data_IF_085409683658
#
_entry.id   IF_085409683658
#
_cell.length_a   1.000
_cell.length_b   1.000
_cell.length_c   1.000
_cell.angle_alpha   90.00
_cell.angle_beta   90.00
_cell.angle_gamma   90.00
#
_symmetry.space_group_name_H-M   'P 1'
#
loop_
_entity.id
_entity.type
_entity.pdbx_description
1 polymer ?
#
# COMPACT_ATOMS: atom_id res chain seq x y z
N UNK A 1 16.61 -1.21 -14.08
CA UNK A 1 16.09 -1.09 -12.76
C UNK A 1 15.60 -2.08 -11.71
N UNK A 2 16.09 -2.20 -10.94
CA UNK A 2 15.56 -3.45 -9.81
C UNK A 2 13.83 -3.28 -9.20
N UNK A 3 12.70 -4.36 -9.81
CA UNK A 3 11.63 -4.42 -9.53
C UNK A 3 11.39 -3.48 -8.37
N UNK A 4 11.94 -3.37 -7.61
CA UNK A 4 11.55 -2.97 -6.21
C UNK A 4 11.70 -1.52 -6.33
N UNK A 5 12.73 -0.74 -7.57
CA UNK A 5 12.99 0.45 -7.23
C UNK A 5 11.85 1.25 -8.50
N UNK A 6 11.36 0.50 -9.37
CA UNK A 6 9.74 0.66 -10.14
C UNK A 6 8.70 1.01 -9.03
N UNK A 7 8.40 -0.24 -7.87
CA UNK A 7 7.55 0.07 -6.94
C UNK A 7 7.51 1.60 -5.93
N UNK A 8 9.21 1.66 -5.85
CA UNK A 8 9.58 2.68 -4.88
C UNK A 8 9.01 4.39 -5.94
N UNK A 9 9.52 3.93 -7.08
CA UNK A 9 8.95 5.41 -7.78
C UNK A 9 7.92 5.54 -7.94
N UNK A 10 6.82 4.37 -7.88
CA UNK A 10 5.72 4.53 -8.05
C UNK A 10 4.57 4.57 -7.06
N UNK A 11 5.12 4.39 -6.33
CA UNK A 11 4.52 4.97 -4.65
C UNK A 11 4.99 6.27 -4.26
N UNK A 12 6.16 7.38 -4.18
CA UNK A 12 6.33 8.33 -4.65
C UNK A 12 5.12 8.95 -5.58
N UNK A 13 4.89 8.62 -6.36
CA UNK A 13 3.86 9.46 -7.34
C UNK A 13 2.46 9.29 -6.90
N UNK A 14 2.33 8.03 -6.33
CA UNK A 14 0.74 7.91 -6.18
C UNK A 14 0.68 8.49 -4.88
N UNK A 15 1.32 8.79 -3.52
CA UNK A 15 1.38 9.26 -2.14
C UNK A 15 2.09 10.35 -1.96
N UNK A 16 2.79 11.49 -3.02
CA UNK A 16 4.01 12.44 -2.66
C UNK A 16 3.26 13.22 -1.40
N UNK A 17 2.25 12.99 -0.84
CA UNK A 17 2.24 13.52 0.81
C UNK A 17 3.31 12.70 1.64
N UNK A 18 3.16 11.69 1.48
CA UNK A 18 4.08 10.81 2.22
C UNK A 18 5.69 11.02 1.91
N UNK A 19 6.25 11.69 2.98
CA UNK A 19 7.23 12.72 3.27
C UNK A 19 7.92 13.03 4.88
N UNK A 20 9.47 12.74 4.43
CA UNK A 20 10.11 12.25 5.59
C UNK A 20 9.92 11.07 6.17
N UNK A 21 10.15 10.06 5.54
CA UNK A 21 10.09 8.36 5.21
C UNK A 21 11.46 8.05 4.29
N UNK A 22 12.42 7.67 4.51
CA UNK A 22 13.72 7.66 3.75
C UNK A 22 13.31 6.38 2.76
N UNK A 23 14.27 6.21 1.73
CA UNK A 23 14.11 5.93 0.74
C UNK A 23 15.14 4.11 1.50
N UNK A 24 15.51 3.98 2.02
CA UNK A 24 15.92 2.57 2.35
C UNK A 24 14.23 1.84 3.23
N UNK A 25 13.82 2.96 4.25
CA UNK A 25 12.75 2.19 4.39
C UNK A 25 11.44 1.82 3.69
N UNK A 26 10.95 3.00 2.34
CA UNK A 26 10.43 2.99 1.43
C UNK A 26 11.00 1.57 0.53
N UNK A 27 11.96 1.15 0.33
CA UNK A 27 12.23 -0.23 -0.03
C UNK A 27 12.24 -1.05 0.97
N UNK A 28 12.54 -1.05 1.65
CA UNK A 28 11.74 -2.16 2.82
C UNK A 28 10.15 -2.24 2.27
N UNK A 29 9.09 -1.29 2.53
CA UNK A 29 8.01 -1.82 2.67
C UNK A 29 7.42 -1.92 0.48
N UNK A 30 8.16 -1.81 -0.30
CA UNK A 30 8.51 -2.14 -1.61
C UNK A 30 8.48 -3.48 -1.91
N UNK A 31 9.52 -4.20 -1.07
CA UNK A 31 9.84 -5.64 -1.07
C UNK A 31 9.14 -6.78 -0.14
N UNK A 32 8.20 -5.73 0.82
CA UNK A 32 7.47 -6.36 1.66
C UNK A 32 5.71 -6.75 0.82
N UNK A 33 5.65 -5.51 0.13
CA UNK A 33 4.30 -5.60 -0.45
C UNK A 33 4.23 -5.97 -1.92
N UNK A 34 5.68 -6.07 -2.36
CA UNK A 34 5.60 -7.09 -3.73
C UNK A 34 5.65 -8.53 -3.23
N UNK A 35 6.22 -9.42 -2.11
CA UNK A 35 6.19 -9.93 -1.73
C UNK A 35 4.58 -10.88 -1.76
N UNK A 36 4.30 -10.00 -0.72
CA UNK A 36 2.15 -10.05 -0.37
C UNK A 36 1.75 -9.86 -1.59
N UNK A 37 1.82 -9.40 -2.62
CA UNK A 37 0.96 -8.99 -3.84
C UNK A 37 1.40 -10.81 -4.73
N UNK A 38 2.33 -11.05 -4.73
CA UNK A 38 2.62 -11.94 -5.09
C UNK A 38 2.06 -13.44 -4.76
N UNK A 39 2.12 -13.63 -3.66
CA UNK A 39 1.49 -14.66 -2.76
C UNK A 39 -0.21 -14.37 -3.03
N UNK A 40 -0.70 -13.09 -2.99
CA UNK A 40 -2.19 -12.82 -3.68
C UNK A 40 -2.69 -13.20 -5.17
N UNK A 41 -1.44 -13.59 -6.01
CA UNK A 41 -1.64 -14.18 -7.09
C UNK A 41 -1.51 -13.16 -7.99
N UNK A 42 -0.91 -11.98 -7.92
CA UNK A 42 -0.73 -11.13 -9.25
C UNK A 42 0.47 -11.35 -9.84
N UNK A 43 0.53 -10.87 -11.14
CA UNK A 43 1.68 -11.17 -11.49
C UNK A 43 1.87 -10.46 -13.22
N UNK A 44 3.26 -10.81 -13.79
CA UNK A 44 3.15 -9.96 -14.90
C UNK A 44 2.90 -8.02 -14.59
N UNK A 45 2.69 -7.09 -15.47
CA UNK A 45 2.52 -5.62 -15.13
C UNK A 45 1.80 -5.38 -13.66
N UNK A 46 0.65 -6.27 -13.25
CA UNK A 46 -0.56 -6.06 -12.51
C UNK A 46 0.35 -6.00 -11.06
N UNK A 47 1.50 -6.86 -10.74
CA UNK A 47 2.18 -7.33 -9.27
C UNK A 47 3.10 -5.90 -8.74
N UNK A 48 3.73 -5.13 -9.71
CA UNK A 48 4.32 -3.94 -9.52
C UNK A 48 2.85 -2.75 -9.05
N UNK A 49 1.77 -2.67 -9.77
CA UNK A 49 0.76 -2.30 -9.72
C UNK A 49 0.22 -2.09 -7.93
N UNK A 50 -0.18 -3.17 -7.81
CA UNK A 50 -0.28 -3.93 -6.74
C UNK A 50 0.52 -3.56 -5.69
N UNK A 51 1.64 -4.12 -5.49
CA UNK A 51 2.65 -3.65 -4.78
C UNK A 51 2.84 -2.11 -4.20
N UNK A 52 2.50 -1.47 -5.22
CA UNK A 52 2.51 0.33 -4.79
C UNK A 52 1.89 0.24 -4.55
N UNK A 53 0.49 0.67 -4.85
CA UNK A 53 -0.30 0.70 -3.77
C UNK A 53 -0.19 0.05 -2.47
N UNK A 54 0.06 -1.19 -2.17
CA UNK A 54 0.09 -1.89 -0.90
C UNK A 54 1.60 -0.75 0.06
N UNK A 55 2.43 -0.92 -0.75
CA UNK A 55 3.39 -0.05 0.06
C UNK A 55 2.91 1.36 0.69
N UNK A 56 2.33 2.05 -0.27
CA UNK A 56 1.84 3.59 -0.41
C UNK A 56 1.06 2.84 1.10
N UNK A 57 0.47 2.20 1.62
CA UNK A 57 -0.44 1.70 2.55
C UNK A 57 0.45 1.55 3.49
N UNK A 58 1.55 1.16 3.77
CA UNK A 58 2.72 0.68 4.70
C UNK A 58 3.27 2.14 5.18
N UNK A 59 3.78 3.01 4.01
CA UNK A 59 4.26 3.73 4.14
C UNK A 59 3.26 5.09 4.63
N UNK A 60 2.13 5.07 4.96
CA UNK A 60 1.09 5.86 5.27
C UNK A 60 1.06 5.46 6.87
N UNK A 61 0.46 4.41 7.22
CA UNK A 61 0.54 4.15 8.64
C UNK A 61 2.14 4.74 9.20
N UNK A 62 3.05 4.36 8.65
CA UNK A 62 4.69 5.15 9.18
C UNK A 62 4.64 6.22 9.32
N UNK A 63 4.05 6.83 8.23
CA UNK A 63 3.94 8.50 8.16
C UNK A 63 3.21 9.27 9.14
N UNK A 64 2.27 8.61 9.08
CA UNK A 64 1.12 8.78 10.21
C UNK A 64 1.20 9.02 11.88
N UNK A 65 1.96 7.33 12.18
CA UNK A 65 2.84 7.53 13.25
C UNK A 65 3.35 8.30 13.74
N UNK A 66 4.44 8.94 12.72
CA UNK A 66 5.69 9.37 13.07
C UNK A 66 5.19 10.84 12.84
N UNK A 67 4.16 11.34 12.41
CA UNK A 67 2.85 12.58 12.78
C UNK A 67 2.56 12.54 13.81
N UNK A 68 1.80 11.71 14.67
CA UNK A 68 1.31 11.63 16.05
C UNK A 68 2.52 11.86 17.19
N UNK A 69 3.42 11.33 17.05
CA UNK A 69 4.38 11.31 17.97
C UNK A 69 5.20 12.62 18.03
N UNK A 70 5.19 13.73 16.69
CA UNK A 70 5.10 15.31 16.72
C UNK A 70 4.00 15.83 17.30
N UNK A 71 2.63 15.28 17.48
CA UNK A 71 1.17 15.72 18.05
C UNK A 71 1.42 15.45 19.33
N UNK A 72 1.45 14.36 20.21
CA UNK A 72 1.62 13.71 21.68
C UNK A 72 2.14 15.03 22.22
N UNK A 73 3.53 15.80 22.02
CA UNK A 73 4.00 16.41 22.03
C UNK A 73 3.32 17.95 23.05
N UNK A 74 2.38 18.13 21.93
CA UNK A 74 1.35 19.15 22.04
C UNK A 74 -0.14 18.61 22.60
N UNK A 75 0.06 18.92 23.58
CA UNK A 75 -1.13 19.19 24.45
C UNK A 75 -2.59 18.75 24.41
N UNK A 76 -3.12 17.74 25.00
CA UNK A 76 -4.71 17.86 25.89
C UNK A 76 -6.00 18.02 24.94
N UNK A 77 -6.08 18.27 23.65
CA UNK A 77 -7.15 18.79 22.91
C UNK A 77 -7.22 18.72 21.50
N UNK A 78 -6.92 17.17 21.10
CA UNK A 78 -7.20 16.58 19.86
C UNK A 78 -8.39 15.31 19.74
N UNK A 79 -9.62 15.62 20.84
CA UNK A 79 -10.88 14.70 20.00
C UNK A 79 -11.12 15.30 18.87
N UNK A 80 -10.77 14.52 17.75
CA UNK A 80 -11.39 14.50 16.28
C UNK A 80 -10.72 14.26 15.07
N UNK A 81 -10.85 12.92 14.33
CA UNK A 81 -9.77 13.17 13.25
C UNK A 81 -8.96 11.84 13.69
N UNK A 82 -9.26 10.72 13.03
CA UNK A 82 -8.82 9.20 12.71
C UNK A 82 -9.53 8.26 13.89
N UNK A 83 -10.75 8.23 13.35
CA UNK A 83 -11.73 6.73 13.49
C UNK A 83 -11.91 6.51 11.89
N UNK A 84 -11.11 6.21 11.43
CA UNK A 84 -10.67 5.01 10.18
C UNK A 84 -9.86 4.11 10.14
N UNK A 85 -10.16 3.35 11.23
CA UNK A 85 -9.36 2.23 11.48
C UNK A 85 -8.27 1.76 10.73
N UNK A 86 -7.30 2.60 10.44
CA UNK A 86 -6.04 2.47 9.58
C UNK A 86 -6.44 2.03 7.93
N UNK A 87 -7.68 1.97 7.39
CA UNK A 87 -7.76 2.29 6.47
C UNK A 87 -7.73 3.53 5.23
N UNK A 88 -7.18 3.89 4.45
CA UNK A 88 -6.76 4.35 3.53
C UNK A 88 -7.54 4.22 2.34
N UNK A 89 -6.59 4.77 1.20
CA UNK A 89 -7.52 4.90 0.07
C UNK A 89 -6.29 3.66 -0.66
N UNK A 90 -5.57 3.86 -0.59
CA UNK A 90 -4.86 2.66 -1.40
C UNK A 90 -5.02 1.41 -0.95
N UNK A 91 -5.04 0.95 0.65
CA UNK A 91 -5.62 -0.58 1.20
C UNK A 91 -6.70 -0.93 -0.03
N UNK A 92 -7.83 0.27 0.04
CA UNK A 92 -8.92 0.35 -0.71
C UNK A 92 -8.74 -0.43 -2.34
N UNK A 93 -8.09 0.42 -2.83
CA UNK A 93 -7.40 0.20 -4.49
C UNK A 93 -6.55 -1.11 -4.51
N UNK A 94 -6.00 -1.09 -3.73
CA UNK A 94 -5.44 -2.73 -3.49
C UNK A 94 -6.63 -3.87 -3.38
N UNK A 95 -7.41 -3.73 -2.68
CA UNK A 95 -8.29 -4.69 -2.26
C UNK A 95 -8.97 -5.11 -3.81
N UNK A 96 -9.52 -3.61 -4.18
CA UNK A 96 -10.57 -3.77 -5.46
C UNK A 96 -9.54 -4.79 -6.56
N UNK A 97 -8.13 -4.29 -6.57
CA UNK A 97 -7.71 -5.03 -7.87
C UNK A 97 -7.78 -6.41 -7.22
N UNK A 98 -7.05 -7.09 -6.07
CA UNK A 98 -7.04 -8.01 -5.40
C UNK A 98 -9.28 -9.06 -5.87
N UNK A 99 -9.56 -8.04 -5.51
CA UNK A 99 -11.13 -8.75 -5.43
C UNK A 99 -11.67 -9.09 -7.41
N UNK A 100 -10.62 -8.05 -8.38
CA UNK A 100 -11.08 -8.85 -9.62
C UNK A 100 -9.81 -9.66 -10.28
N UNK A 101 -9.01 -9.89 -9.41
CA UNK A 101 -8.02 -11.38 -9.66
C UNK A 101 -9.26 -12.83 -9.64
N UNK A 102 -9.59 -12.34 -8.36
CA UNK A 102 -10.23 -13.65 -7.24
C UNK A 102 -11.71 -13.56 -8.69
N UNK A 103 -12.17 -13.06 -9.44
CA UNK A 103 -13.26 -12.55 -10.15
C UNK A 103 -12.89 -13.34 -11.27
N UNK A 104 -11.88 -12.95 -12.08
CA UNK A 104 -11.48 -13.84 -13.02
C UNK A 104 -11.14 -15.23 -12.81
N UNK A 105 -10.24 -15.45 -11.70
CA UNK A 105 -10.37 -16.93 -11.32
C UNK A 105 -11.43 -17.45 -11.23
N UNK A 106 -12.39 -17.39 -10.58
CA UNK A 106 -13.70 -18.17 -10.42
C UNK A 106 -14.35 -17.81 -11.63
N UNK A 107 -14.02 -17.14 -13.03
CA UNK A 107 -14.67 -17.15 -14.22
C UNK A 107 -14.30 -18.29 -14.72
N UNK A 108 -12.54 -18.48 -14.42
CA UNK A 108 -11.98 -19.45 -15.36
C UNK A 108 -12.43 -21.01 -14.84
N UNK A 109 -12.55 -21.13 -13.42
CA UNK A 109 -13.12 -22.66 -13.14
C UNK A 109 -14.61 -22.61 -13.53
N UNK A 110 -15.36 -21.78 -13.83
CA UNK A 110 -16.89 -22.08 -14.36
C UNK A 110 -16.65 -22.74 -15.89
N UNK A 111 -15.78 -22.06 -16.45
CA UNK A 111 -15.66 -22.62 -18.69
C UNK A 111 -14.69 -23.79 -18.26
N UNK A 112 -14.62 -24.61 -17.25
CA UNK A 112 -14.27 -25.73 -17.23
C UNK A 112 -15.58 -26.97 -16.67
N UNK A 113 -16.32 -26.87 -17.23
CA UNK A 113 -17.70 -27.71 -16.77
C UNK A 113 -18.26 -27.77 -17.84
#
# INVERSE_FOLDING_TARGET
MDTFDGVVTRLKLIAPQITGIDDATLKIFATDAYAQAGKDGFSGDDIVRAASYLAAHYAFIAFNRNEHVKKEQAAVLSREYFDAGGKDAYIDEYLRMKAGLDDLAGKNVAMFY
#
